data_IF_840354609297
#
_entry.id   IF_840354609297
#
_cell.length_a   1.000
_cell.length_b   1.000
_cell.length_c   1.000
_cell.angle_alpha   90.00
_cell.angle_beta   90.00
_cell.angle_gamma   90.00
#
_symmetry.space_group_name_H-M   'P 1'
#
loop_
_entity.id
_entity.type
_entity.pdbx_description
1 polymer ?
#
# COMPACT_ATOMS: atom_id res chain seq x y z
N UNK A 1 -15.88 6.03 -12.02
CA UNK A 1 -14.86 7.57 -11.88
C UNK A 1 -14.73 8.01 -10.35
N UNK A 2 -13.42 7.31 -9.72
CA UNK A 2 -13.14 7.90 -8.41
C UNK A 2 -12.49 9.42 -9.09
N UNK A 3 -13.05 10.41 -7.98
CA UNK A 3 -12.75 12.17 -8.22
C UNK A 3 -12.63 12.38 -7.11
N UNK A 4 -11.39 13.20 -7.19
CA UNK A 4 -10.80 14.39 -6.07
C UNK A 4 -11.73 15.10 -5.95
N UNK A 5 -11.59 16.05 -4.43
CA UNK A 5 -12.52 17.02 -3.89
C UNK A 5 -12.04 18.46 -5.05
N UNK A 6 -12.35 19.18 -5.18
CA UNK A 6 -12.04 20.45 -5.71
C UNK A 6 -10.67 21.06 -4.49
N UNK A 7 -9.35 21.75 -5.18
CA UNK A 7 -8.47 21.79 -4.47
C UNK A 7 -7.90 20.79 -3.28
N UNK A 8 -8.67 19.94 -3.84
CA UNK A 8 -7.86 18.36 -2.85
C UNK A 8 -6.48 17.82 -3.44
N UNK A 9 -5.09 17.61 -3.12
CA UNK A 9 -4.10 16.97 -3.26
C UNK A 9 -4.18 15.06 -2.63
N UNK A 10 -3.84 14.64 -3.50
CA UNK A 10 -3.49 13.11 -3.03
C UNK A 10 -2.59 12.83 -2.26
N UNK A 11 -2.93 12.11 -0.95
CA UNK A 11 -1.43 11.76 -0.04
C UNK A 11 -0.03 11.57 -0.66
N UNK A 12 0.65 12.22 -0.19
CA UNK A 12 2.42 11.90 -0.79
C UNK A 12 2.61 11.70 1.09
N UNK A 13 2.80 10.56 1.61
CA UNK A 13 3.39 10.52 2.86
C UNK A 13 4.16 9.18 2.69
N UNK A 14 5.07 8.64 4.02
CA UNK A 14 6.26 8.32 4.08
C UNK A 14 5.78 6.85 4.49
N UNK A 15 6.40 5.76 4.53
CA UNK A 15 5.74 4.49 4.71
C UNK A 15 6.08 4.46 6.24
N UNK A 16 5.15 3.75 7.03
CA UNK A 16 5.08 3.46 8.54
C UNK A 16 6.58 2.41 8.85
N UNK A 17 7.37 2.57 9.75
CA UNK A 17 8.46 1.87 10.27
C UNK A 17 7.47 0.24 10.42
N UNK A 18 8.02 -0.68 9.37
CA UNK A 18 7.56 -1.90 9.81
C UNK A 18 8.39 -2.87 10.72
N UNK A 19 8.46 -3.31 11.40
CA UNK A 19 8.99 -4.49 12.33
C UNK A 19 9.25 -5.95 11.84
N UNK A 20 10.21 -6.51 12.02
CA UNK A 20 10.55 -7.93 11.07
C UNK A 20 9.59 -8.57 11.02
N UNK A 21 8.62 -8.95 11.26
CA UNK A 21 7.04 -10.02 10.98
C UNK A 21 6.51 -9.21 9.99
N UNK A 22 6.42 -8.13 9.91
CA UNK A 22 5.24 -7.23 9.34
C UNK A 22 6.02 -6.71 8.05
N UNK A 23 7.54 -6.95 7.85
CA UNK A 23 8.20 -7.24 6.44
C UNK A 23 8.39 -8.09 6.18
N UNK A 24 8.65 -9.11 6.44
CA UNK A 24 8.17 -10.62 5.84
C UNK A 24 6.68 -10.96 5.24
N UNK A 25 5.68 -10.21 6.16
CA UNK A 25 4.29 -10.33 6.08
C UNK A 25 4.13 -9.63 4.72
N UNK A 26 4.83 -8.11 4.32
CA UNK A 26 4.69 -7.05 3.21
C UNK A 26 5.12 -8.08 2.22
N UNK A 27 6.64 -8.51 2.19
CA UNK A 27 7.34 -8.91 0.75
C UNK A 27 6.05 -10.22 0.23
N UNK A 28 5.64 -10.95 0.89
CA UNK A 28 4.83 -11.99 0.68
C UNK A 28 3.63 -11.46 0.45
N UNK A 29 2.91 -10.68 0.73
CA UNK A 29 1.90 -10.15 0.13
C UNK A 29 1.84 -9.15 -1.10
N UNK A 30 3.01 -8.48 -1.07
CA UNK A 30 3.15 -7.69 -2.60
C UNK A 30 3.34 -8.87 -3.59
N UNK A 31 4.03 -9.80 -3.01
CA UNK A 31 4.26 -10.97 -4.27
C UNK A 31 3.31 -11.53 -4.66
N UNK A 32 2.28 -11.98 -3.58
CA UNK A 32 0.82 -12.47 -4.13
C UNK A 32 0.51 -11.13 -4.59
N UNK A 33 -0.39 -10.67 -4.51
CA UNK A 33 -0.80 -9.50 -5.30
C UNK A 33 -0.31 -9.37 -7.35
N UNK A 34 1.16 -8.95 -7.29
CA UNK A 34 1.61 -9.11 -8.27
C UNK A 34 1.35 -10.02 -9.37
N UNK A 35 1.94 -11.45 -8.70
CA UNK A 35 1.06 -12.72 -9.22
C UNK A 35 -0.33 -12.49 -9.88
N UNK A 36 -1.13 -12.25 -8.81
CA UNK A 36 -2.82 -12.47 -9.23
C UNK A 36 -2.98 -11.10 -9.76
N UNK A 37 -2.14 -10.26 -10.15
CA UNK A 37 -2.35 -9.00 -11.26
C UNK A 37 -3.41 -7.70 -11.01
N UNK A 38 -3.45 -7.73 -9.57
CA UNK A 38 -4.25 -6.98 -8.46
C UNK A 38 -3.66 -5.30 -8.89
N UNK A 39 -2.24 -5.85 -8.47
CA UNK A 39 -1.38 -4.38 -8.45
C UNK A 39 -0.58 -4.57 -9.75
N UNK A 40 0.62 -3.36 -10.11
CA UNK A 40 1.57 -3.39 -10.70
C UNK A 40 2.45 -2.16 -10.09
N UNK A 41 3.46 -2.50 -10.73
CA UNK A 41 4.66 -0.90 -10.52
C UNK A 41 3.60 0.13 -11.02
N UNK A 42 4.50 1.18 -10.13
CA UNK A 42 3.34 2.74 -10.77
C UNK A 42 4.45 3.51 -10.73
N UNK A 43 4.63 4.58 -11.44
CA UNK A 43 5.40 5.99 -11.14
C UNK A 43 4.84 6.70 -11.13
N UNK A 44 3.67 6.78 -9.57
CA UNK A 44 2.76 7.59 -9.14
C UNK A 44 3.83 8.61 -8.52
N UNK A 45 3.30 9.92 -8.51
CA UNK A 45 4.18 11.06 -7.41
C UNK A 45 3.87 10.80 -6.26
N UNK A 46 2.52 10.01 -6.24
CA UNK A 46 2.04 9.95 -4.73
C UNK A 46 1.93 8.29 -4.21
N UNK A 47 1.52 8.48 -3.19
CA UNK A 47 2.13 7.24 -1.89
C UNK A 47 0.78 7.25 -1.16
N UNK A 48 0.94 5.95 -0.43
CA UNK A 48 -0.12 6.17 0.85
C UNK A 48 0.76 4.87 1.87
N UNK A 49 0.82 5.15 3.19
CA UNK A 49 1.48 4.40 3.55
C UNK A 49 0.31 2.86 3.97
N UNK A 50 1.30 1.53 4.55
CA UNK A 50 0.59 0.42 4.43
C UNK A 50 0.40 0.12 5.80
N UNK A 51 -0.01 -0.23 6.53
CA UNK A 51 -0.27 -0.99 7.63
C UNK A 51 -0.92 -2.40 7.72
N UNK A 52 -0.01 -3.30 8.59
CA UNK A 52 -1.14 -5.12 8.32
C UNK A 52 -1.65 -4.88 9.92
N UNK A 53 -2.76 -5.71 9.28
CA UNK A 53 -3.65 -5.81 10.65
C UNK A 53 -4.80 -7.13 11.20
N UNK A 54 -3.77 -7.60 12.13
CA UNK A 54 -4.07 -9.08 12.86
C UNK A 54 -5.94 -9.00 12.82
N UNK A 55 -6.33 -9.99 11.93
CA UNK A 55 -7.30 -10.20 11.94
C UNK A 55 -7.68 -11.10 12.97
N UNK A 56 -8.79 -11.30 14.36
CA UNK A 56 -9.52 -12.01 15.28
C UNK A 56 -10.00 -13.04 14.25
N UNK A 57 -9.74 -14.18 14.55
CA UNK A 57 -10.15 -15.78 14.50
C UNK A 57 -11.90 -15.90 14.84
#
# INVERSE_FOLDING_TARGET
QIRLKPDSNPPHRSQYHLILKEKEAYDKTIKQLLTKRYIHPSISPYTASIIFVSKAS
#
